data_IF_973249035182
#
_entry.id   IF_973249035182
#
_cell.length_a   1.000
_cell.length_b   1.000
_cell.length_c   1.000
_cell.angle_alpha   90.00
_cell.angle_beta   90.00
_cell.angle_gamma   90.00
#
_symmetry.space_group_name_H-M   'P 1'
#
loop_
_entity.id
_entity.type
_entity.pdbx_description
1 polymer ?
#
# COMPACT_ATOMS: atom_id res chain seq x y z
N UNK A 1 -10.18 14.32 -18.96
CA UNK A 1 -9.20 14.44 -17.99
C UNK A 1 -7.80 15.51 -18.83
N UNK A 2 -7.17 16.37 -17.62
CA UNK A 2 -6.23 17.01 -18.18
C UNK A 2 -4.88 15.66 -18.13
N UNK A 3 -3.52 15.72 -19.36
CA UNK A 3 -2.89 15.11 -19.00
C UNK A 3 -1.87 15.20 -17.85
N UNK A 4 -1.22 13.79 -17.58
CA UNK A 4 -0.71 14.24 -16.49
C UNK A 4 1.07 15.40 -16.49
N UNK A 5 0.72 16.03 -15.75
CA UNK A 5 2.22 17.38 -15.80
C UNK A 5 3.29 16.39 -15.15
N UNK A 6 2.82 15.84 -14.11
CA UNK A 6 4.32 14.99 -13.37
C UNK A 6 3.89 13.28 -14.08
N UNK A 7 4.51 12.69 -14.98
CA UNK A 7 3.95 11.03 -15.07
C UNK A 7 5.32 10.37 -14.52
N UNK A 8 6.26 10.66 -13.99
CA UNK A 8 7.68 10.14 -13.67
C UNK A 8 7.55 8.83 -13.26
N UNK A 9 6.65 8.46 -11.90
CA UNK A 9 6.59 7.00 -11.80
C UNK A 9 5.40 6.32 -12.60
N UNK A 10 4.80 6.75 -13.65
CA UNK A 10 4.46 5.93 -14.63
C UNK A 10 5.44 5.78 -15.31
N UNK A 11 6.11 6.26 -15.89
CA UNK A 11 7.20 6.35 -16.80
C UNK A 11 8.50 5.41 -16.21
N UNK A 12 8.79 5.44 -14.91
CA UNK A 12 9.51 4.46 -14.82
C UNK A 12 9.03 3.13 -14.76
N UNK A 13 7.88 3.16 -14.16
CA UNK A 13 6.98 1.51 -13.95
C UNK A 13 6.63 1.22 -15.37
N UNK A 14 7.15 1.49 -16.45
CA UNK A 14 7.16 1.45 -18.02
C UNK A 14 8.51 1.24 -18.83
N UNK A 15 9.13 0.90 -17.68
CA UNK A 15 11.06 0.80 -17.79
C UNK A 15 11.45 1.83 -18.67
N UNK A 16 10.82 3.09 -18.38
CA UNK A 16 11.46 4.28 -19.67
C UNK A 16 12.73 5.31 -18.35
N UNK A 17 13.14 5.96 -19.12
CA UNK A 17 13.92 6.31 -18.33
C UNK A 17 13.78 8.05 -18.25
N UNK A 18 14.19 8.67 -16.77
CA UNK A 18 13.09 9.52 -16.29
C UNK A 18 14.96 10.75 -15.89
N UNK A 19 14.26 11.79 -16.09
CA UNK A 19 14.81 12.86 -15.76
C UNK A 19 15.33 13.00 -14.23
N UNK A 20 15.04 12.25 -13.25
CA UNK A 20 15.35 12.17 -11.80
C UNK A 20 14.14 10.94 -11.48
N UNK A 21 14.87 10.13 -10.00
CA UNK A 21 14.13 8.83 -9.46
C UNK A 21 12.69 10.10 -8.66
N UNK A 22 11.77 9.15 -9.38
CA UNK A 22 10.13 9.91 -8.48
C UNK A 22 10.07 9.10 -7.40
N UNK A 23 9.54 10.18 -6.13
CA UNK A 23 9.55 10.00 -4.97
C UNK A 23 8.03 10.38 -4.22
N UNK A 24 7.31 8.91 -3.57
CA UNK A 24 6.22 9.47 -2.40
C UNK A 24 6.86 8.78 -0.85
N UNK A 25 6.01 8.49 -0.34
CA UNK A 25 6.32 7.86 0.83
C UNK A 25 4.70 7.59 1.41
N UNK A 26 4.71 6.31 1.26
CA UNK A 26 3.67 4.96 2.25
C UNK A 26 3.18 5.85 3.67
N UNK A 27 2.25 5.76 3.61
CA UNK A 27 1.13 6.86 4.45
C UNK A 27 1.43 7.72 4.50
N UNK A 28 2.00 8.73 3.55
CA UNK A 28 2.32 10.36 3.53
C UNK A 28 1.15 11.01 3.58
N UNK A 29 0.03 10.78 3.50
CA UNK A 29 -1.35 11.13 4.04
C UNK A 29 -1.61 10.63 5.09
N UNK A 30 -1.85 12.01 5.86
CA UNK A 30 -2.60 11.38 7.61
C UNK A 30 -1.19 11.46 8.61
N UNK A 31 -1.49 10.92 9.61
CA UNK A 31 -0.03 10.99 10.53
C UNK A 31 0.08 12.21 11.27
N UNK A 32 0.91 12.73 10.58
CA UNK A 32 2.17 13.57 11.43
C UNK A 32 1.83 15.07 10.35
N UNK A 33 0.66 15.05 9.45
CA UNK A 33 0.87 16.86 9.15
C UNK A 33 -0.37 17.56 10.07
N UNK A 34 0.23 18.67 10.31
CA UNK A 34 -0.81 19.65 11.28
C UNK A 34 -2.22 19.20 10.68
N UNK A 35 -2.75 19.87 9.13
CA UNK A 35 -3.85 20.20 8.83
C UNK A 35 -4.41 18.33 8.89
N UNK A 36 -3.96 17.75 9.01
CA UNK A 36 -4.69 16.00 9.11
C UNK A 36 -5.00 16.00 10.61
N UNK A 37 -4.27 16.22 11.47
CA UNK A 37 -4.42 16.62 12.52
C UNK A 37 -5.49 17.41 12.95
N UNK A 38 -5.66 18.59 12.52
CA UNK A 38 -7.27 18.98 13.30
C UNK A 38 -8.38 18.36 12.68
N UNK A 39 -8.37 17.90 11.10
CA UNK A 39 -9.71 16.43 10.94
C UNK A 39 -10.07 15.66 11.86
N UNK A 40 -8.72 15.18 12.17
CA UNK A 40 -8.99 13.77 13.04
C UNK A 40 -9.43 13.80 14.39
N UNK A 41 -9.23 15.60 15.17
CA UNK A 41 -9.93 15.72 16.14
C UNK A 41 -11.11 16.02 15.97
N UNK A 42 -12.18 16.09 14.92
CA UNK A 42 -13.20 16.55 14.82
C UNK A 42 -14.04 15.30 14.11
N UNK A 43 -13.42 14.58 13.01
CA UNK A 43 -13.92 13.12 12.91
C UNK A 43 -13.81 11.95 13.44
N UNK A 44 -14.33 11.05 13.37
CA UNK A 44 -13.42 9.36 13.08
C UNK A 44 -12.96 8.94 12.44
N UNK A 45 -12.30 8.02 12.58
CA UNK A 45 -11.38 7.47 11.11
C UNK A 45 -11.96 7.05 10.03
N UNK A 46 -12.96 6.17 10.47
CA UNK A 46 -13.87 5.78 9.21
C UNK A 46 -14.70 6.68 8.61
N UNK A 47 -15.25 7.93 9.09
CA UNK A 47 -16.02 8.51 8.80
C UNK A 47 -15.34 9.51 7.78
N UNK A 48 -13.99 10.17 8.00
CA UNK A 48 -13.12 10.39 6.99
C UNK A 48 -12.83 9.63 5.70
N UNK A 49 -12.69 8.47 6.07
CA UNK A 49 -12.22 7.16 4.99
C UNK A 49 -13.75 7.52 3.81
N UNK A 50 -15.16 7.42 4.67
CA UNK A 50 -16.17 7.14 4.16
C UNK A 50 -16.90 8.29 3.27
N UNK A 51 -16.28 9.86 3.78
CA UNK A 51 -16.66 10.90 3.20
C UNK A 51 -15.94 11.70 1.91
N UNK A 52 -16.48 11.45 0.59
CA UNK A 52 -15.24 11.59 -0.04
C UNK A 52 -14.56 12.99 -0.50
N UNK A 53 -15.30 13.77 0.26
CA UNK A 53 -14.88 15.48 0.16
C UNK A 53 -13.75 15.34 1.46
N UNK A 54 -13.65 14.71 2.68
CA UNK A 54 -12.85 14.57 3.87
C UNK A 54 -11.69 13.38 3.08
N UNK A 55 -11.70 12.46 2.11
CA UNK A 55 -10.48 11.49 2.34
C UNK A 55 -9.82 12.28 0.39
N UNK A 56 -10.40 13.48 -0.12
CA UNK A 56 -9.73 14.17 -0.75
C UNK A 56 -9.18 15.09 -0.45
N UNK A 57 -9.69 15.87 0.55
CA UNK A 57 -8.35 17.07 1.36
C UNK A 57 -7.05 16.10 1.83
N UNK A 58 -7.75 15.03 2.82
CA UNK A 58 -6.35 14.49 3.31
C UNK A 58 -5.44 13.68 2.01
N UNK A 59 -5.93 13.06 1.29
CA UNK A 59 -4.93 12.80 -0.30
C UNK A 59 -3.90 13.82 -0.86
N UNK A 60 -4.71 15.36 -0.97
CA UNK A 60 -4.15 16.14 -1.68
C UNK A 60 -3.11 16.74 -0.64
N UNK A 61 -3.10 16.91 0.73
CA UNK A 61 -2.47 17.83 1.62
C UNK A 61 -0.93 17.45 1.70
N UNK A 62 -0.39 16.04 0.83
CA UNK A 62 1.15 15.52 1.07
C UNK A 62 1.66 16.18 -0.37
N UNK A 63 0.82 16.44 -1.37
CA UNK A 63 0.79 16.77 -2.44
C UNK A 63 1.66 18.50 -2.64
N UNK A 64 0.63 19.40 -1.68
CA UNK A 64 1.06 20.67 -1.56
C UNK A 64 2.01 21.08 -0.67
N UNK A 65 2.16 19.96 0.50
CA UNK A 65 3.16 20.23 1.17
C UNK A 65 4.12 20.03 1.30
N UNK A 66 4.96 18.65 0.83
CA UNK A 66 5.45 18.01 0.31
C UNK A 66 6.56 18.14 -1.03
N UNK A 67 5.13 17.86 -1.89
CA UNK A 67 5.40 18.00 -3.67
C UNK A 67 6.09 16.74 -3.89
N UNK A 68 5.52 15.94 -3.24
CA UNK A 68 5.77 14.17 -3.85
C UNK A 68 5.28 14.26 -5.13
N UNK A 69 5.94 13.16 -5.61
CA UNK A 69 5.72 12.45 -7.28
C UNK A 69 4.08 11.78 -7.89
N UNK A 70 3.73 11.42 -6.71
CA UNK A 70 2.41 10.76 -6.67
C UNK A 70 1.22 11.06 -5.39
N UNK A 71 0.10 10.92 -5.55
CA UNK A 71 -0.51 11.05 -4.28
C UNK A 71 -1.66 9.57 -4.07
N UNK A 72 -1.81 9.36 -2.91
CA UNK A 72 -2.40 7.98 -2.57
C UNK A 72 -3.58 7.96 -2.10
N UNK A 73 -4.59 7.66 -1.71
CA UNK A 73 -5.97 7.44 -1.84
C UNK A 73 -5.77 7.06 -0.10
N UNK A 74 -6.27 8.54 0.46
CA UNK A 74 -6.80 8.48 1.72
C UNK A 74 -7.76 7.34 2.24
N UNK A 75 -7.67 6.48 2.61
CA UNK A 75 -8.74 4.96 2.97
C UNK A 75 -8.09 4.03 3.80
N UNK A 76 -8.40 2.76 4.18
CA UNK A 76 -7.85 1.94 4.65
C UNK A 76 -7.92 0.60 3.94
N UNK A 77 -7.29 -0.42 4.41
CA UNK A 77 -7.58 -1.61 3.50
C UNK A 77 -8.53 -2.55 4.45
N UNK A 78 -9.23 -2.54 5.46
CA UNK A 78 -9.78 -3.03 6.77
C UNK A 78 -11.32 -2.83 5.32
N UNK A 79 -11.37 -1.57 4.78
CA UNK A 79 -12.76 -1.22 4.06
C UNK A 79 -13.14 -2.46 3.21
N UNK A 80 -12.18 -3.53 3.02
CA UNK A 80 -12.35 -4.95 2.02
C UNK A 80 -13.21 -5.71 3.05
N UNK A 81 -12.72 -6.20 4.29
CA UNK A 81 -13.20 -7.37 5.06
C UNK A 81 -14.96 -6.44 5.37
N UNK A 82 -15.14 -4.98 5.83
CA UNK A 82 -16.55 -4.14 6.09
C UNK A 82 -17.48 -4.69 4.80
N UNK A 83 -16.84 -4.59 3.48
CA UNK A 83 -17.65 -4.61 2.73
C UNK A 83 -18.55 -6.18 2.22
N UNK A 84 -17.22 -6.98 2.84
CA UNK A 84 -17.48 -8.39 2.89
C UNK A 84 -18.76 -8.34 4.23
N UNK A 85 -18.96 -7.72 4.60
CA UNK A 85 -19.95 -8.18 5.87
C UNK A 85 -19.23 -8.30 7.48
N UNK A 86 -17.92 -8.07 7.39
CA UNK A 86 -17.48 -7.82 8.59
C UNK A 86 -17.92 -6.25 9.73
N UNK A 87 -18.11 -6.65 10.86
CA UNK A 87 -17.72 -5.21 11.45
C UNK A 87 -16.40 -4.70 12.01
N UNK A 88 -15.86 -3.60 11.69
CA UNK A 88 -15.08 -3.40 11.78
C UNK A 88 -14.93 -2.06 12.71
N UNK A 89 -13.95 -1.95 14.05
CA UNK A 89 -13.58 -0.73 14.84
C UNK A 89 -12.90 -0.35 15.00
N UNK A 90 -12.27 0.64 14.80
CA UNK A 90 -11.14 1.79 15.18
C UNK A 90 -10.83 1.67 16.93
N UNK A 91 -10.31 1.45 17.53
CA UNK A 91 -10.30 1.49 19.20
C UNK A 91 -8.66 2.21 19.13
N UNK A 92 -9.55 3.54 19.78
CA UNK A 92 -8.02 4.43 20.19
C UNK A 92 -6.70 3.87 20.75
N UNK A 93 -5.32 3.58 20.77
CA UNK A 93 -4.89 2.88 21.15
C UNK A 93 -4.61 1.15 21.12
N UNK A 94 -5.37 0.57 20.36
CA UNK A 94 -5.65 -0.91 20.31
C UNK A 94 -5.23 -1.10 18.74
N UNK A 95 -5.69 -0.14 17.87
CA UNK A 95 -5.68 -0.31 16.65
C UNK A 95 -7.18 -0.91 15.88
N UNK A 96 -7.10 -1.54 14.96
CA UNK A 96 -8.55 -2.32 14.26
C UNK A 96 -8.80 -3.45 15.45
N UNK A 97 -10.14 -3.58 15.33
CA UNK A 97 -10.72 -4.65 15.82
C UNK A 97 -12.03 -5.49 15.30
N UNK A 98 -12.32 -6.48 14.88
CA UNK A 98 -12.92 -7.04 14.74
C UNK A 98 -13.59 -7.82 15.54
N UNK A 99 -14.89 -7.55 16.17
CA UNK A 99 -15.27 -8.15 17.09
C UNK A 99 -15.83 -9.60 17.48
N UNK A 100 -16.53 -10.09 15.68
CA UNK A 100 -16.54 -11.58 15.36
C UNK A 100 -15.68 -11.97 14.40
N UNK A 101 -14.88 -12.47 14.87
CA UNK A 101 -13.71 -13.18 13.93
C UNK A 101 -14.27 -14.24 12.97
N UNK A 102 -13.26 -14.81 11.78
CA UNK A 102 -13.73 -15.95 11.55
C UNK A 102 -13.10 -17.06 11.68
N UNK A 103 -13.73 -18.42 12.51
CA UNK A 103 -13.04 -18.97 12.89
C UNK A 103 -13.21 -20.63 12.78
N UNK A 104 -14.25 -20.26 12.10
CA UNK A 104 -15.31 -21.64 11.69
C UNK A 104 -16.10 -21.26 10.67
N UNK A 105 -16.74 -22.38 10.11
CA UNK A 105 -17.55 -22.81 8.72
C UNK A 105 -18.62 -21.75 9.16
N UNK A 106 -19.18 -21.60 9.99
CA UNK A 106 -20.43 -20.65 10.29
C UNK A 106 -20.17 -19.42 10.78
N UNK A 107 -18.72 -19.19 10.86
CA UNK A 107 -18.48 -17.93 10.76
C UNK A 107 -18.42 -17.35 9.52
N UNK A 108 -17.85 -18.37 8.32
CA UNK A 108 -17.32 -17.72 7.52
C UNK A 108 -18.58 -17.64 6.22
N UNK A 109 -20.01 -18.34 6.71
CA UNK A 109 -20.98 -17.92 6.30
C UNK A 109 -21.95 -16.75 6.48
N UNK A 110 -21.12 -16.12 7.32
CA UNK A 110 -22.00 -14.42 7.14
C UNK A 110 -20.51 -13.82 6.68
N UNK A 111 -19.87 -13.83 5.87
CA UNK A 111 -19.66 -13.25 4.52
C UNK A 111 -19.85 -13.37 3.79
N UNK A 112 -19.87 -12.57 2.53
CA UNK A 112 -20.37 -12.89 1.32
C UNK A 112 -19.01 -12.10 0.50
N UNK A 113 -18.67 -12.66 -1.06
CA UNK A 113 -18.06 -11.52 -2.24
C UNK A 113 -19.49 -10.26 -2.09
N UNK A 114 -18.75 -9.01 -1.78
CA UNK A 114 -20.25 -7.89 -2.32
C UNK A 114 -20.34 -7.41 -3.65
N UNK A 115 -21.06 -6.53 -4.45
CA UNK A 115 -21.11 -6.20 -5.12
C UNK A 115 -20.18 -4.55 -4.65
N UNK A 116 -19.10 -4.61 -4.74
CA UNK A 116 -18.16 -3.53 -4.24
C UNK A 116 -18.41 -2.28 -4.47
N UNK A 117 -19.09 -1.64 -5.45
CA UNK A 117 -20.07 -0.92 -6.14
C UNK A 117 -20.77 -0.55 -5.40
N UNK A 118 -22.24 -0.61 -4.95
CA UNK A 118 -22.97 -0.82 -3.82
C UNK A 118 -21.86 -0.27 -2.20
N UNK A 119 -21.16 -1.28 -1.78
CA UNK A 119 -20.81 -1.28 -0.24
C UNK A 119 -19.48 -0.28 -0.29
N UNK A 120 -18.70 0.08 -1.72
CA UNK A 120 -17.40 0.91 -1.40
C UNK A 120 -17.64 2.30 -2.35
N UNK A 121 -18.67 2.50 -3.06
CA UNK A 121 -19.28 3.72 -3.63
C UNK A 121 -18.48 4.85 -3.32
N UNK A 122 -18.66 5.35 -2.04
CA UNK A 122 -17.73 6.65 -1.00
C UNK A 122 -16.20 6.46 -1.89
N UNK A 123 -15.49 5.30 -1.89
CA UNK A 123 -14.05 5.24 -1.95
C UNK A 123 -14.20 5.86 -3.58
N UNK A 124 -14.98 5.14 -4.08
CA UNK A 124 -14.75 5.63 -5.98
C UNK A 124 -15.16 6.97 -6.09
N UNK A 125 -15.86 7.54 -5.28
CA UNK A 125 -16.50 8.72 -5.40
C UNK A 125 -14.91 9.61 -4.63
N UNK A 126 -14.95 9.31 -3.84
CA UNK A 126 -13.21 10.05 -3.38
C UNK A 126 -12.11 9.78 -4.81
N UNK A 127 -11.90 8.80 -5.55
CA UNK A 127 -11.47 8.67 -6.41
C UNK A 127 -11.33 9.99 -7.85
N UNK A 128 -12.85 9.90 -7.99
CA UNK A 128 -13.24 11.03 -9.15
C UNK A 128 -13.10 12.09 -8.39
N UNK A 129 -13.02 12.84 -7.18
CA UNK A 129 -13.19 14.18 -6.44
C UNK A 129 -11.59 14.35 -6.47
N UNK A 130 -10.63 13.41 -6.15
CA UNK A 130 -9.37 13.50 -5.88
C UNK A 130 -8.40 13.54 -7.49
N UNK A 131 -9.50 12.84 -8.59
CA UNK A 131 -8.58 13.02 -9.62
C UNK A 131 -8.95 14.42 -10.57
N UNK A 132 -10.08 14.94 -10.27
CA UNK A 132 -10.59 16.31 -10.49
C UNK A 132 -9.91 17.28 -10.15
N UNK A 133 -9.73 17.35 -8.82
CA UNK A 133 -8.86 18.40 -7.52
C UNK A 133 -7.47 18.08 -8.18
N UNK A 134 -6.93 17.30 -8.13
CA UNK A 134 -5.45 16.69 -8.87
C UNK A 134 -4.99 17.43 -10.57
N UNK A 135 -5.97 17.70 -11.27
CA UNK A 135 -6.27 18.34 -12.40
C UNK A 135 -4.77 17.77 -12.87
N UNK A 136 -4.22 16.88 -12.99
CA UNK A 136 -3.05 16.23 -13.75
C UNK A 136 -1.74 16.77 -13.03
N UNK A 137 -1.92 17.25 -11.99
CA UNK A 137 -0.81 17.38 -11.28
C UNK A 137 0.17 15.86 -10.70
N UNK A 138 -0.26 15.46 -10.80
CA UNK A 138 0.51 14.01 -10.39
C UNK A 138 -0.59 12.68 -10.70
N UNK A 139 0.07 11.64 -10.81
CA UNK A 139 -0.77 10.50 -10.69
C UNK A 139 -1.13 10.08 -9.37
N UNK A 140 -2.43 9.31 -9.71
CA UNK A 140 -3.27 9.03 -8.20
C UNK A 140 -2.71 7.44 -7.65
N UNK A 141 -2.54 6.95 -7.00
CA UNK A 141 -2.23 5.19 -6.18
C UNK A 141 -3.41 5.07 -5.46
N UNK A 142 -3.98 4.04 -6.44
CA UNK A 142 -4.88 3.30 -5.69
C UNK A 142 -4.46 2.05 -5.17
N UNK A 143 -5.32 1.60 -3.71
CA UNK A 143 -4.73 0.45 -3.42
C UNK A 143 -5.51 -0.81 -2.62
N UNK A 144 -5.45 -1.62 -2.25
CA UNK A 144 -5.98 -2.96 -1.36
C UNK A 144 -4.95 -3.50 -0.29
N UNK A 145 -5.14 -3.70 1.02
CA UNK A 145 -4.43 -5.24 1.41
C UNK A 145 -4.28 -6.25 0.57
N UNK A 146 -3.48 -7.46 0.65
CA UNK A 146 -3.08 -8.38 -0.05
C UNK A 146 -3.92 -9.49 0.99
N UNK A 147 -4.69 -10.79 0.19
CA UNK A 147 -5.21 -11.67 0.94
C UNK A 147 -4.92 -12.11 2.27
N UNK A 148 -4.01 -12.18 2.10
CA UNK A 148 -3.20 -12.95 3.40
C UNK A 148 -3.27 -11.78 4.36
N UNK A 149 -2.37 -10.76 4.35
CA UNK A 149 -2.72 -9.39 5.28
C UNK A 149 -4.25 -9.22 5.82
N UNK A 150 -5.43 -9.23 4.80
CA UNK A 150 -6.90 -9.28 5.13
C UNK A 150 -7.23 -10.06 6.05
N UNK A 151 -6.89 -11.79 5.74
CA UNK A 151 -7.09 -12.81 7.23
C UNK A 151 -6.80 -12.76 7.92
N UNK A 152 -5.36 -12.32 8.17
CA UNK A 152 -4.82 -12.11 9.37
C UNK A 152 -5.68 -11.46 10.57
N UNK A 153 -6.33 -10.51 9.79
CA UNK A 153 -7.02 -9.15 10.66
C UNK A 153 -8.33 -10.15 10.78
N UNK A 154 -8.44 -10.40 9.56
CA UNK A 154 -10.33 -11.31 9.65
C UNK A 154 -10.30 -12.98 10.78
N UNK A 155 -9.41 -13.23 11.10
CA UNK A 155 -9.18 -14.09 11.83
C UNK A 155 -8.97 -14.00 13.03
N UNK A 156 -7.48 -12.96 13.52
CA UNK A 156 -6.99 -12.59 14.84
C UNK A 156 -8.15 -11.78 15.20
N UNK A 157 -8.81 -11.58 14.92
CA UNK A 157 -9.62 -10.17 15.17
C UNK A 157 -9.26 -8.73 15.59
N UNK A 158 -8.18 -8.87 15.59
CA UNK A 158 -7.29 -7.36 16.05
C UNK A 158 -5.81 -7.39 15.54
N UNK A 159 -5.72 -6.66 15.69
CA UNK A 159 -3.81 -6.36 15.29
C UNK A 159 -2.99 -7.38 16.07
N UNK A 160 -2.13 -7.81 15.68
CA UNK A 160 -0.79 -8.75 16.51
C UNK A 160 0.44 -8.46 15.72
N UNK A 161 1.63 -8.89 16.49
CA UNK A 161 3.21 -8.86 16.36
C UNK A 161 3.53 -10.56 15.35
N UNK A 162 2.57 -11.19 15.61
CA UNK A 162 2.98 -12.70 15.10
C UNK A 162 1.91 -13.75 14.10
N UNK A 163 0.19 -13.02 14.66
CA UNK A 163 -1.18 -12.79 13.99
C UNK A 163 -0.79 -14.93 14.15
N UNK A 164 -0.46 -15.54 15.46
CA UNK A 164 -0.61 -17.01 15.45
C UNK A 164 -2.33 -17.68 15.31
N UNK A 165 -3.21 -16.95 15.65
CA UNK A 165 -4.69 -17.74 15.39
C UNK A 165 -5.11 -17.76 13.74
N UNK A 166 -4.35 -16.75 12.88
CA UNK A 166 -4.32 -17.15 11.77
C UNK A 166 -3.59 -17.84 10.74
N UNK A 167 -2.43 -18.32 11.78
CA UNK A 167 -1.35 -19.55 11.29
C UNK A 167 -2.24 -20.30 11.59
N UNK A 168 -2.42 -20.66 12.52
CA UNK A 168 -3.05 -22.05 13.21
C UNK A 168 -4.48 -22.21 12.64
N UNK A 169 -5.06 -21.11 12.07
CA UNK A 169 -6.43 -21.32 11.75
C UNK A 169 -5.86 -22.19 9.68
N UNK A 170 -5.09 -21.58 9.37
CA UNK A 170 -4.47 -22.05 8.28
C UNK A 170 -3.90 -23.29 8.03
N UNK A 171 -3.34 -23.77 8.90
CA UNK A 171 -2.65 -25.25 9.31
C UNK A 171 -3.67 -26.09 10.09
N UNK A 172 -4.66 -25.76 10.27
CA UNK A 172 -5.56 -26.51 11.19
C UNK A 172 -6.92 -27.01 10.40
N UNK A 173 -7.15 -25.72 9.33
CA UNK A 173 -8.60 -25.44 8.51
C UNK A 173 -7.92 -25.31 7.07
N UNK A 174 -7.08 -25.59 6.86
CA UNK A 174 -6.15 -25.42 5.37
C UNK A 174 -7.50 -25.36 3.85
N UNK A 175 -8.70 -26.00 3.90
CA UNK A 175 -9.69 -25.84 3.05
C UNK A 175 -10.57 -24.76 3.63
N UNK A 176 -10.91 -24.30 4.54
CA UNK A 176 -11.61 -22.99 5.10
C UNK A 176 -10.64 -22.10 4.28
N UNK A 177 -9.49 -21.79 5.17
CA UNK A 177 -8.82 -20.75 4.90
C UNK A 177 -8.56 -20.31 3.56
N UNK A 178 -8.32 -21.29 2.51
CA UNK A 178 -8.55 -21.20 1.25
C UNK A 178 -9.67 -20.96 0.57
N UNK A 179 -10.72 -21.63 1.12
CA UNK A 179 -12.06 -20.71 0.83
C UNK A 179 -11.88 -19.16 1.04
N UNK A 180 -11.90 -18.28 2.30
CA UNK A 180 -11.81 -17.16 2.85
C UNK A 180 -10.98 -16.46 1.64
N UNK A 181 -9.83 -16.95 1.82
CA UNK A 181 -8.67 -16.06 1.21
C UNK A 181 -9.19 -15.69 -0.60
N UNK A 182 -9.75 -16.92 -1.19
CA UNK A 182 -10.82 -16.74 -2.60
C UNK A 182 -11.38 -15.74 -2.53
N UNK A 183 -12.46 -15.43 -1.40
CA UNK A 183 -13.39 -15.02 -1.47
C UNK A 183 -13.46 -13.38 -0.94
N UNK A 184 -12.00 -13.13 -0.30
CA UNK A 184 -11.05 -12.18 -0.53
C UNK A 184 -10.53 -11.55 -1.68
N UNK A 185 -9.67 -12.33 -2.39
CA UNK A 185 -9.52 -12.17 -3.77
C UNK A 185 -10.10 -11.94 -4.57
N UNK A 186 -11.51 -12.34 -4.31
CA UNK A 186 -12.28 -11.87 -5.88
C UNK A 186 -12.99 -10.60 -5.55
N UNK A 187 -13.23 -10.18 -3.87
CA UNK A 187 -13.37 -8.88 -3.53
C UNK A 187 -12.22 -7.41 -3.97
N UNK A 188 -11.28 -8.18 -3.50
CA UNK A 188 -9.88 -7.14 -3.80
C UNK A 188 -9.92 -6.72 -5.10
N UNK A 189 -9.95 -7.91 -6.37
CA UNK A 189 -9.99 -8.12 -7.58
C UNK A 189 -10.94 -6.86 -8.03
N UNK A 190 -12.37 -7.40 -7.73
CA UNK A 190 -13.54 -6.21 -8.08
C UNK A 190 -13.23 -4.91 -7.30
N UNK A 191 -12.46 -4.65 -6.21
CA UNK A 191 -12.89 -3.46 -5.58
C UNK A 191 -11.09 -2.42 -6.65
N UNK A 192 -10.53 -3.22 -6.95
CA UNK A 192 -9.26 -2.55 -7.37
C UNK A 192 -9.62 -2.10 -9.07
N UNK A 193 -10.25 -3.24 -9.48
CA UNK A 193 -10.85 -2.77 -10.93
C UNK A 193 -11.73 -1.44 -10.80
N UNK A 194 -12.85 -1.28 -9.90
CA UNK A 194 -13.95 -0.07 -10.02
C UNK A 194 -12.78 1.32 -8.99
N UNK A 195 -11.85 0.95 -8.82
CA UNK A 195 -10.32 2.33 -8.38
C UNK A 195 -9.95 3.02 -9.75
N UNK A 196 -9.72 1.67 -10.46
CA UNK A 196 -9.04 2.20 -11.57
C UNK A 196 -10.05 2.74 -12.74
N UNK A 197 -11.62 2.17 -13.10
CA UNK A 197 -12.70 2.53 -13.74
C UNK A 197 -13.26 4.49 -12.99
N UNK A 198 -13.20 4.24 -11.97
CA UNK A 198 -12.75 5.71 -10.92
C UNK A 198 -11.67 6.42 -10.98
N UNK A 199 -10.40 6.11 -11.97
CA UNK A 199 -9.35 6.77 -12.34
C UNK A 199 -8.05 6.71 -11.40
N UNK A 200 -7.77 5.71 -10.83
CA UNK A 200 -6.73 5.24 -9.95
C UNK A 200 -5.64 5.22 -11.41
N UNK A 201 -4.67 5.75 -11.33
CA UNK A 201 -3.26 5.53 -12.23
C UNK A 201 -2.36 4.34 -12.13
N UNK A 202 -1.97 3.56 -11.18
CA UNK A 202 -1.32 2.59 -10.63
C UNK A 202 -2.24 1.98 -9.51
N UNK A 203 -1.87 0.90 -9.27
CA UNK A 203 -2.28 0.22 -8.07
C UNK A 203 -1.22 -0.45 -7.09
N UNK A 204 -1.39 -0.18 -5.69
CA UNK A 204 -1.00 -0.44 -4.82
C UNK A 204 -1.22 -1.95 -3.77
N UNK A 205 -0.91 -3.39 -4.00
CA UNK A 205 -1.00 -4.38 -3.07
C UNK A 205 -0.18 -4.66 -1.66
N UNK A 206 -0.74 -4.35 -0.88
CA UNK A 206 0.06 -3.97 0.83
C UNK A 206 -0.03 -5.65 1.33
N UNK A 207 1.08 -6.37 1.32
CA UNK A 207 1.03 -7.60 1.72
C UNK A 207 2.44 -7.08 3.17
N UNK A 208 1.19 -6.26 3.96
CA UNK A 208 1.86 -6.02 5.37
C UNK A 208 2.41 -7.16 6.42
N UNK A 209 2.05 -8.26 6.31
CA UNK A 209 2.39 -9.44 6.89
C UNK A 209 2.66 -10.88 6.39
N UNK A 210 3.35 -10.51 5.46
CA UNK A 210 3.75 -11.45 4.25
C UNK A 210 4.69 -12.25 5.04
N UNK A 211 5.65 -11.40 5.18
CA UNK A 211 6.93 -11.85 6.03
C UNK A 211 6.75 -12.61 7.54
N UNK A 212 5.35 -12.81 8.39
CA UNK A 212 5.17 -13.85 9.27
C UNK A 212 4.98 -15.26 8.66
N UNK A 213 5.32 -15.34 7.18
CA UNK A 213 4.99 -16.57 6.87
C UNK A 213 6.55 -17.71 6.37
N UNK A 214 6.68 -18.46 6.69
CA UNK A 214 7.49 -19.31 5.82
C UNK A 214 7.50 -19.75 4.55
N UNK A 215 8.78 -19.08 3.24
CA UNK A 215 9.07 -19.45 2.25
C UNK A 215 7.22 -20.08 1.23
N UNK A 216 7.09 -21.55 2.21
CA UNK A 216 6.10 -22.26 1.45
C UNK A 216 5.21 -22.19 2.17
N UNK A 217 4.43 -21.39 3.20
CA UNK A 217 2.96 -21.11 3.43
C UNK A 217 2.90 -19.79 2.51
N UNK A 218 3.95 -19.05 2.75
CA UNK A 218 4.18 -17.53 1.71
C UNK A 218 3.76 -17.98 0.30
N UNK A 219 3.93 -18.84 -0.51
CA UNK A 219 3.12 -19.47 -1.71
C UNK A 219 2.41 -19.55 -1.58
N UNK A 220 1.63 -20.62 -0.64
CA UNK A 220 0.54 -21.13 -0.32
C UNK A 220 -0.23 -20.30 -0.24
N UNK A 221 -0.62 -19.23 1.47
CA UNK A 221 -1.17 -18.85 1.63
C UNK A 221 -1.63 -17.06 1.19
N UNK A 222 -0.32 -16.16 0.55
CA UNK A 222 -0.13 -15.07 0.10
C UNK A 222 -0.05 -15.21 -1.42
N UNK A 223 1.15 -15.73 -2.02
CA UNK A 223 1.90 -15.53 -3.66
C UNK A 223 0.77 -15.63 -4.43
N UNK A 224 0.36 -16.84 -4.40
CA UNK A 224 -0.92 -17.61 -5.32
C UNK A 224 -2.29 -16.63 -5.34
N UNK A 225 -2.57 -16.15 -4.56
CA UNK A 225 -3.53 -14.68 -4.35
C UNK A 225 -3.80 -13.64 -5.25
N UNK A 226 -2.07 -13.14 -4.70
CA UNK A 226 -1.50 -11.74 -5.06
C UNK A 226 -0.80 -11.83 -6.40
N UNK A 227 -0.53 -13.47 -7.31
CA UNK A 227 -0.66 -13.67 -8.80
C UNK A 227 -1.93 -13.20 -9.40
N UNK A 228 -3.10 -13.57 -9.06
CA UNK A 228 -4.30 -13.78 -9.35
C UNK A 228 -4.69 -11.94 -9.12
N UNK A 229 -4.47 -11.43 -8.26
CA UNK A 229 -4.59 -10.11 -8.36
C UNK A 229 -4.24 -9.24 -9.63
N UNK A 230 -2.45 -9.55 -9.51
CA UNK A 230 -1.90 -9.08 -10.23
C UNK A 230 -2.40 -9.38 -11.78
N UNK A 231 -2.29 -10.69 -12.06
CA UNK A 231 -3.04 -11.08 -13.48
C UNK A 231 -4.38 -10.42 -13.75
N UNK A 232 -5.65 -10.02 -12.85
CA UNK A 232 -6.86 -9.70 -13.47
C UNK A 232 -6.30 -8.10 -13.43
N UNK A 233 -5.15 -7.56 -13.44
CA UNK A 233 -5.20 -5.65 -13.37
C UNK A 233 -3.78 -5.31 -14.08
N UNK A 234 -2.93 -5.79 -14.58
CA UNK A 234 -1.50 -5.76 -15.13
C UNK A 234 -1.39 -5.07 -16.48
N UNK A 235 -2.75 -5.38 -17.17
CA UNK A 235 -3.01 -4.78 -18.48
C UNK A 235 -3.68 -3.56 -18.22
N UNK A 236 -4.21 -3.39 -17.27
CA UNK A 236 -5.07 -2.18 -16.97
C UNK A 236 -4.45 -1.03 -16.70
N UNK A 237 -3.49 -1.17 -15.71
CA UNK A 237 -2.99 -0.04 -14.72
C UNK A 237 -1.50 -1.31 -14.57
N UNK A 238 -0.31 0.08 -13.90
CA UNK A 238 0.49 -0.54 -13.13
C UNK A 238 0.47 -0.90 -12.05
N UNK A 239 0.99 -2.50 -11.56
CA UNK A 239 0.52 -2.66 -10.08
C UNK A 239 2.28 -2.62 -9.59
N UNK A 240 2.18 -2.39 -8.42
CA UNK A 240 3.19 -2.74 -7.23
C UNK A 240 2.83 -3.74 -6.21
N UNK A 241 3.74 -4.52 -6.37
CA UNK A 241 3.20 -5.68 -4.77
C UNK A 241 4.35 -5.25 -3.81
N UNK A 242 3.74 -4.51 -2.16
CA UNK A 242 4.75 -5.09 -1.43
C UNK A 242 4.64 -5.77 0.10
N UNK A 243 5.25 -6.64 0.02
CA UNK A 243 5.03 -7.69 0.97
C UNK A 243 6.39 -7.70 1.99
N UNK A 244 5.95 -6.90 3.23
CA UNK A 244 6.89 -6.55 4.22
C UNK A 244 7.50 -7.76 4.85
N UNK A 245 8.97 -8.07 5.05
CA UNK A 245 9.71 -8.93 5.50
C UNK A 245 9.72 -10.64 4.36
N UNK A 246 9.24 -10.54 3.43
CA UNK A 246 8.87 -11.91 2.33
C UNK A 246 10.27 -11.61 1.37
N UNK A 247 11.34 -11.06 1.88
CA UNK A 247 12.29 -11.01 0.75
C UNK A 247 13.01 -11.68 0.15
N UNK A 248 12.46 -13.11 0.55
CA UNK A 248 12.71 -14.80 0.89
C UNK A 248 12.38 -14.74 -0.73
N UNK A 249 10.99 -14.33 -0.88
CA UNK A 249 10.10 -14.76 -2.16
C UNK A 249 9.96 -13.46 -3.25
N UNK A 250 11.33 -12.72 -3.22
CA UNK A 250 11.19 -11.82 -3.91
C UNK A 250 11.13 -11.86 -5.99
N UNK A 251 11.92 -12.85 -5.93
CA UNK A 251 12.20 -13.78 -7.17
C UNK A 251 10.67 -13.78 -7.36
N UNK A 252 9.84 -15.37 -6.77
CA UNK A 252 8.44 -15.49 -7.07
C UNK A 252 7.63 -14.36 -7.33
N UNK A 253 7.70 -12.95 -6.81
CA UNK A 253 7.14 -12.13 -6.81
C UNK A 253 7.43 -11.23 -8.47
N UNK A 254 8.69 -10.57 -8.13
CA UNK A 254 9.48 -10.33 -9.53
C UNK A 254 8.05 -11.07 -10.75
N UNK A 255 8.15 -12.52 -10.81
CA UNK A 255 7.47 -13.47 -11.64
C UNK A 255 5.87 -13.61 -11.73
N UNK A 256 5.07 -12.66 -10.82
CA UNK A 256 3.98 -12.62 -10.88
C UNK A 256 3.81 -11.27 -12.30
N UNK A 257 4.98 -10.65 -13.09
CA UNK A 257 4.25 -9.51 -13.80
C UNK A 257 3.82 -8.55 -12.99
N UNK A 258 3.92 -8.09 -11.86
CA UNK A 258 3.93 -6.50 -11.41
C UNK A 258 5.35 -6.01 -11.76
N UNK A 259 4.48 -4.50 -11.94
CA UNK A 259 5.66 -3.19 -12.62
C UNK A 259 6.66 -3.09 -11.32
N UNK A 260 6.30 -3.30 -10.37
CA UNK A 260 6.98 -2.80 -9.56
C UNK A 260 7.07 -3.58 -8.09
N UNK A 261 8.17 -3.58 -7.44
CA UNK A 261 8.14 -4.52 -6.01
C UNK A 261 8.65 -3.60 -4.92
N UNK A 262 7.66 -2.95 -3.81
CA UNK A 262 7.85 -2.98 -2.91
C UNK A 262 8.95 -3.41 -1.78
N UNK A 263 10.29 -2.80 -1.10
CA UNK A 263 10.58 -3.40 -0.25
C UNK A 263 11.28 -2.78 0.77
N UNK A 264 11.35 -3.37 1.94
CA UNK A 264 11.69 -2.62 3.22
C UNK A 264 13.21 -2.50 3.36
N UNK A 265 13.81 -2.27 4.47
CA UNK A 265 14.90 -1.74 4.55
C UNK A 265 15.82 -3.06 5.19
N UNK A 266 15.14 -3.89 5.55
CA UNK A 266 15.61 -5.33 6.06
C UNK A 266 16.43 -5.67 4.95
N UNK A 267 16.29 -5.15 3.83
CA UNK A 267 16.81 -6.16 2.34
C UNK A 267 18.13 -4.86 2.00
N UNK A 268 19.12 -4.93 1.31
CA UNK A 268 20.42 -4.12 0.47
C UNK A 268 19.73 -4.41 -0.85
N UNK A 269 19.82 -3.07 -1.33
CA UNK A 269 19.33 -2.70 -2.70
C UNK A 269 19.62 -3.42 -4.02
N UNK A 270 21.54 -3.88 -3.67
CA UNK A 270 21.75 -4.86 -4.55
C UNK A 270 21.38 -6.26 -4.57
N UNK A 271 21.08 -6.65 -3.72
CA UNK A 271 20.89 -7.89 -3.04
C UNK A 271 19.40 -7.83 -3.91
N UNK A 272 18.39 -7.04 -3.35
CA UNK A 272 16.86 -7.03 -4.26
C UNK A 272 17.00 -6.83 -5.55
N UNK A 273 17.91 -6.10 -6.25
CA UNK A 273 17.95 -6.07 -7.98
C UNK A 273 18.68 -7.53 -7.90
N UNK A 274 19.05 -7.99 -7.52
CA UNK A 274 19.54 -9.77 -8.17
C UNK A 274 18.92 -10.43 -8.16
N UNK A 275 17.94 -10.53 -7.01
CA UNK A 275 16.71 -11.66 -7.02
C UNK A 275 15.39 -11.17 -7.87
N UNK A 276 15.17 -9.42 -7.87
CA UNK A 276 13.76 -9.38 -8.75
C UNK A 276 14.34 -9.40 -10.52
N UNK A 277 15.44 -8.80 -10.60
CA UNK A 277 16.12 -8.81 -11.80
C UNK A 277 16.04 -7.34 -12.36
N UNK A 278 15.96 -7.57 -13.66
CA UNK A 278 16.22 -6.15 -14.31
C UNK A 278 15.19 -5.57 -14.64
N UNK A 279 14.26 -5.98 -15.35
CA UNK A 279 12.76 -5.71 -15.60
C UNK A 279 11.71 -5.53 -14.79
N UNK A 280 12.21 -5.57 -13.26
CA UNK A 280 11.64 -5.25 -12.73
C UNK A 280 11.67 -3.55 -11.41
N UNK A 281 10.68 -2.95 -11.83
CA UNK A 281 11.30 -1.43 -10.71
C UNK A 281 10.79 -1.65 -9.26
N UNK A 282 11.85 -1.72 -8.11
CA UNK A 282 12.01 -1.34 -7.03
C UNK A 282 11.69 -0.27 -6.33
N UNK A 283 10.71 -0.62 -5.51
CA UNK A 283 10.02 1.01 -4.58
C UNK A 283 10.51 0.73 -3.30
N UNK A 284 11.29 1.95 -2.46
CA UNK A 284 11.68 1.55 -1.11
C UNK A 284 12.93 2.55 -1.52
N UNK A 285 13.76 1.92 -0.56
CA UNK A 285 13.67 1.39 1.24
C UNK A 285 14.02 1.99 2.04
N UNK A 286 13.54 3.35 2.17
CA UNK A 286 14.61 3.94 3.27
C UNK A 286 13.41 3.64 4.59
N UNK A 287 14.54 3.30 5.44
CA UNK A 287 13.53 2.89 7.25
C UNK A 287 13.14 4.23 7.89
N UNK A 288 11.92 3.94 8.04
CA UNK A 288 10.84 5.16 8.80
C UNK A 288 11.43 6.01 9.82
N UNK A 289 12.35 5.18 10.50
CA UNK A 289 12.94 5.48 11.51
C UNK A 289 13.76 6.71 11.74
N UNK A 290 14.57 6.52 10.79
CA UNK A 290 16.01 7.67 9.98
C UNK A 290 15.47 8.71 9.82
N UNK A 291 14.10 8.98 9.72
CA UNK A 291 13.16 9.96 9.31
C UNK A 291 13.46 10.69 10.62
N UNK A 292 13.74 10.42 11.67
CA UNK A 292 13.60 11.14 13.02
C UNK A 292 15.50 12.14 13.56
N UNK A 293 16.11 11.55 12.47
CA UNK A 293 17.54 11.90 12.79
C UNK A 293 17.91 12.93 12.75
N UNK A 294 18.94 13.81 12.86
CA UNK A 294 19.40 15.13 12.50
C UNK A 294 19.22 15.22 10.86
N UNK A 295 18.32 16.43 10.01
CA UNK A 295 18.60 16.62 8.61
C UNK A 295 19.84 16.38 7.99
N UNK A 296 20.81 16.66 8.35
CA UNK A 296 22.58 16.81 7.91
C UNK A 296 22.55 15.22 7.73
N UNK A 297 22.12 14.62 8.51
CA UNK A 297 22.59 12.68 8.59
C UNK A 297 21.30 11.92 8.05
N UNK A 298 20.03 12.52 7.76
CA UNK A 298 19.08 12.13 7.11
C UNK A 298 19.35 12.21 5.51
N UNK A 299 20.06 13.23 5.14
CA UNK A 299 20.41 13.54 3.90
C UNK A 299 21.42 12.64 3.34
N UNK A 300 22.39 12.36 4.27
CA UNK A 300 23.40 11.46 3.98
C UNK A 300 22.81 10.54 3.77
N UNK A 301 21.83 9.68 4.55
CA UNK A 301 21.23 8.45 4.43
C UNK A 301 20.53 8.24 3.20
N UNK A 302 19.63 9.43 2.87
CA UNK A 302 18.91 9.06 1.94
C UNK A 302 19.91 9.10 0.07
N UNK A 303 20.84 10.20 0.46
CA UNK A 303 21.68 10.12 -1.21
C UNK A 303 22.63 8.34 -0.93
N UNK A 304 23.04 8.24 0.41
CA UNK A 304 23.57 6.81 0.03
C UNK A 304 22.67 5.84 -0.36
N UNK A 305 21.18 5.22 -0.13
CA UNK A 305 20.08 4.28 -0.69
C UNK A 305 20.11 4.53 -1.90
N UNK A 306 19.89 6.29 -2.67
CA UNK A 306 20.08 6.66 -4.08
C UNK A 306 21.08 6.38 -4.63
N UNK A 307 22.49 6.17 -4.24
CA UNK A 307 23.02 5.89 -4.82
C UNK A 307 23.44 3.99 -4.73
N UNK A 308 22.63 3.24 -4.04
CA UNK A 308 22.69 1.89 -3.48
C UNK A 308 21.70 1.45 -4.61
N UNK A 309 20.80 2.01 -5.11
CA UNK A 309 20.03 1.71 -6.23
C UNK A 309 20.44 2.23 -7.37
N UNK A 310 21.09 2.94 -7.74
CA UNK A 310 22.13 3.47 -8.88
C UNK A 310 20.89 4.01 -9.78
N UNK A 311 19.72 4.80 -9.57
CA UNK A 311 18.92 6.21 -10.11
C UNK A 311 17.82 5.63 -11.06
N UNK A 312 18.22 4.28 -11.67
CA UNK A 312 16.98 3.60 -12.80
C UNK A 312 16.56 2.31 -11.94
N UNK A 313 14.99 2.52 -12.44
CA UNK A 313 14.08 1.39 -12.48
C UNK A 313 14.29 1.70 -10.63
N UNK A 314 13.94 2.97 -10.33
CA UNK A 314 13.76 2.83 -8.68
C UNK A 314 12.84 4.00 -8.28
N UNK A 315 11.78 3.78 -7.45
CA UNK A 315 10.95 5.04 -7.08
C UNK A 315 11.09 4.82 -4.97
N UNK A 316 12.26 6.21 -5.07
CA UNK A 316 12.04 6.25 -3.99
C UNK A 316 11.09 6.31 -3.08
N UNK A 317 11.33 5.68 -1.53
CA UNK A 317 9.95 5.52 -1.15
C UNK A 317 10.35 4.86 0.63
N UNK A 318 9.48 5.02 1.63
CA UNK A 318 10.21 4.73 3.08
C UNK A 318 9.73 2.98 2.84
N UNK A 319 10.37 2.38 3.72
CA UNK A 319 10.07 1.16 3.69
C UNK A 319 9.28 0.28 4.22
N UNK A 320 8.59 1.26 4.68
CA UNK A 320 6.94 0.68 5.85
C UNK A 320 6.30 2.20 5.72
N UNK A 321 5.44 2.66 6.48
CA UNK A 321 5.00 3.78 6.41
C UNK A 321 5.57 4.62 7.36
N UNK A 322 5.52 6.12 6.79
CA UNK A 322 5.72 6.92 7.92
C UNK A 322 5.55 7.07 9.54
N UNK A 323 6.23 7.78 10.26
CA UNK A 323 6.16 7.53 11.67
C UNK A 323 5.29 8.74 12.02
N UNK A 324 3.93 8.70 13.07
CA UNK A 324 3.34 9.80 13.31
C UNK A 324 4.15 11.07 13.94
N UNK A 325 5.29 10.74 14.64
CA UNK A 325 6.13 12.07 15.45
C UNK A 325 7.37 12.58 14.42
N UNK A 326 7.26 11.82 13.04
CA UNK A 326 8.46 12.60 12.01
C UNK A 326 7.88 14.33 11.58
N UNK A 327 8.72 14.77 11.84
CA UNK A 327 8.57 16.56 12.12
C UNK A 327 8.09 16.25 10.74
N UNK A 328 7.74 17.73 10.01
CA UNK A 328 7.14 17.96 7.81
C UNK A 328 8.22 18.39 7.44
N UNK A 329 8.91 18.92 8.17
CA UNK A 329 10.92 19.57 7.72
C UNK A 329 11.10 18.42 7.47
N UNK A 330 11.26 17.17 8.16
CA UNK A 330 12.06 16.25 8.19
C UNK A 330 11.83 15.20 6.94
N UNK A 331 10.62 15.15 6.77
CA UNK A 331 9.57 14.53 5.16
C UNK A 331 9.85 14.93 4.44
N UNK A 332 9.66 16.49 4.19
CA UNK A 332 10.29 17.57 3.00
C UNK A 332 11.66 17.21 2.64
N UNK A 333 12.63 17.34 3.50
CA UNK A 333 14.06 17.16 3.45
C UNK A 333 14.23 15.72 2.73
N UNK A 334 13.55 14.65 2.76
CA UNK A 334 14.02 13.35 2.49
C UNK A 334 13.27 13.61 1.14
N UNK A 335 12.09 14.46 0.45
CA UNK A 335 11.83 14.32 -0.97
C UNK A 335 12.67 15.54 -1.59
N UNK A 336 13.14 16.43 -0.89
CA UNK A 336 13.88 17.55 -1.51
C UNK A 336 15.35 16.95 -2.18
N UNK A 337 15.68 15.79 -1.08
CA UNK A 337 16.85 15.29 -1.55
C UNK A 337 16.58 14.10 -2.36
N UNK A 338 15.81 13.43 -2.43
CA UNK A 338 15.51 12.64 -3.56
C UNK A 338 15.40 13.33 -4.66
N UNK A 339 14.78 14.66 -5.16
CA UNK A 339 14.55 15.31 -6.07
C UNK A 339 15.86 16.37 -6.52
N UNK A 340 16.36 16.37 -6.05
CA UNK A 340 17.51 17.22 -6.48
C UNK A 340 19.21 16.10 -6.66
N UNK A 341 18.85 15.08 -6.30
CA UNK A 341 19.68 14.08 -6.60
C UNK A 341 19.88 13.77 -7.88
N UNK A 342 20.86 14.00 -8.59
CA UNK A 342 21.62 13.25 -9.91
C UNK A 342 22.04 12.11 -9.87
N UNK A 343 22.29 11.37 -10.56
CA UNK A 343 23.03 9.67 -10.70
C UNK A 343 24.14 9.98 -11.28
#
# INVERSE_FOLDING_TARGET
MNPLKNDLILRVLRGEKTERVPVWMMRQAGRYLPEYLVLREKYGFFERCQTPELACEITLQPIDRLGVDAAILFSDILVVPQAMGLEVQLIESRGPVLPAPIQSEQDLSRITVPDVRDRLHYVFDAIRLIKKELNGKVPLIGFAGAPWTLLCYMVQGKGSKTFDEAKIFCYTQPELAHRLLGMITDTTIAYLKEQVKAGADLLQVFDSWGGLLGPEDFEQFSLQYIRRIVAALKEEVPVIVFAKGAWFALEEMAATGAQGLGIDWCLRPHTARALAGNNTVLQGNFDPAKLLSPVPQLKKEVLAMLQAFGGQQHIANLGHGILPQVPVDHAKAFVDTVQNWQP
#
